data_IF_582840938129
#
_entry.id   IF_582840938129
#
_cell.length_a   1.000
_cell.length_b   1.000
_cell.length_c   1.000
_cell.angle_alpha   90.00
_cell.angle_beta   90.00
_cell.angle_gamma   90.00
#
_symmetry.space_group_name_H-M   'P 1'
#
loop_
_entity.id
_entity.type
_entity.pdbx_description
1 polymer ?
#
# COMPACT_ATOMS: atom_id res chain seq x y z
N UNK A 1 20.29 58.63 44.38
CA UNK A 1 19.05 57.57 44.03
C UNK A 1 19.01 56.38 43.03
N UNK A 2 18.80 55.22 43.56
CA UNK A 2 17.51 54.42 42.28
C UNK A 2 18.53 54.13 40.87
N UNK A 3 18.79 53.38 40.52
CA UNK A 3 18.63 52.06 40.26
C UNK A 3 17.91 51.87 38.65
N UNK A 4 18.42 50.66 37.72
CA UNK A 4 18.78 49.48 37.65
C UNK A 4 19.54 48.96 36.51
N UNK A 5 20.59 48.43 35.80
CA UNK A 5 20.32 47.52 35.03
C UNK A 5 19.79 46.84 35.17
N UNK A 6 18.79 46.02 33.99
CA UNK A 6 18.14 44.63 33.32
C UNK A 6 18.32 44.67 31.86
N UNK A 7 19.63 44.56 31.22
CA UNK A 7 19.39 43.71 29.86
C UNK A 7 18.82 42.87 29.89
N UNK A 8 17.69 42.45 29.08
CA UNK A 8 17.78 41.02 28.68
C UNK A 8 17.05 41.24 26.95
N UNK A 9 17.57 40.89 25.90
CA UNK A 9 17.00 40.50 24.39
C UNK A 9 16.75 39.42 24.30
N UNK A 10 15.50 39.10 24.79
CA UNK A 10 14.84 37.56 24.73
C UNK A 10 14.77 37.73 23.25
N UNK A 11 15.26 36.46 22.89
CA UNK A 11 15.49 35.62 21.23
C UNK A 11 13.90 35.21 21.15
N UNK A 12 13.20 35.87 20.32
CA UNK A 12 11.84 35.06 19.48
C UNK A 12 12.64 33.84 19.05
N UNK A 13 12.59 32.37 19.53
CA UNK A 13 12.61 31.59 18.81
C UNK A 13 11.40 30.88 18.14
N UNK A 14 11.51 31.63 17.04
CA UNK A 14 10.63 31.01 15.69
C UNK A 14 10.91 29.64 15.27
N UNK A 15 9.80 29.05 15.92
CA UNK A 15 9.80 27.56 15.47
C UNK A 15 9.57 27.30 14.47
N UNK A 16 10.65 27.34 13.26
CA UNK A 16 10.68 26.88 11.84
C UNK A 16 10.47 25.69 12.37
N UNK A 17 9.20 25.29 11.72
CA UNK A 17 9.30 24.21 11.42
C UNK A 17 9.35 24.17 10.00
N UNK A 18 10.39 23.05 9.76
CA UNK A 18 11.21 23.09 8.71
C UNK A 18 10.37 21.51 7.72
N UNK A 19 9.49 22.09 7.46
CA UNK A 19 8.50 21.33 6.73
C UNK A 19 9.43 20.45 5.29
N UNK A 20 10.19 19.56 6.27
CA UNK A 20 10.91 18.30 5.46
C UNK A 20 9.92 17.32 4.22
N UNK A 21 9.98 18.23 2.90
CA UNK A 21 9.39 17.15 1.97
C UNK A 21 10.25 16.71 2.00
N UNK A 22 9.89 15.78 2.31
CA UNK A 22 10.95 14.39 2.29
C UNK A 22 10.66 13.99 0.47
N UNK A 23 11.74 13.16 -0.41
CA UNK A 23 11.41 12.58 -1.34
C UNK A 23 10.46 11.58 -1.44
N UNK A 24 10.08 11.47 -2.56
CA UNK A 24 8.63 10.70 -2.78
C UNK A 24 9.26 9.78 -4.29
N UNK A 25 8.98 8.81 -4.47
CA UNK A 25 8.65 8.00 -5.54
C UNK A 25 7.29 7.30 -6.27
N UNK A 26 6.74 7.60 -6.89
CA UNK A 26 5.34 7.43 -7.42
C UNK A 26 5.34 5.82 -8.08
N UNK A 27 4.01 5.26 -7.81
CA UNK A 27 3.98 4.21 -8.34
C UNK A 27 2.45 3.43 -8.54
N UNK A 28 2.31 2.60 -9.20
CA UNK A 28 0.92 2.54 -9.51
C UNK A 28 0.11 1.91 -8.58
N UNK A 29 -1.22 2.19 -8.32
CA UNK A 29 -2.05 1.14 -7.70
C UNK A 29 -2.46 -0.23 -7.94
N UNK A 30 -2.01 -1.08 -7.05
CA UNK A 30 -2.70 -2.20 -7.57
C UNK A 30 -3.71 -3.38 -6.81
N UNK A 31 -4.61 -3.51 -6.96
CA UNK A 31 -5.49 -4.15 -5.80
C UNK A 31 -5.58 -6.04 -6.72
N UNK A 32 -5.45 -7.31 -5.27
CA UNK A 32 -5.79 -8.36 -5.32
C UNK A 32 -6.42 -8.55 -4.26
N UNK A 33 -7.64 -9.29 -4.75
CA UNK A 33 -8.97 -10.28 -3.88
C UNK A 33 -8.69 -11.17 -3.67
N UNK A 34 -8.15 -11.93 -2.65
CA UNK A 34 -7.84 -13.43 -2.07
C UNK A 34 -8.74 -14.16 -2.06
N UNK A 35 -10.31 -13.03 -1.50
CA UNK A 35 -11.46 -13.66 -0.51
C UNK A 35 -12.50 -14.32 -1.61
N UNK A 36 -13.24 -14.90 -1.18
CA UNK A 36 -14.92 -15.20 -1.98
C UNK A 36 -15.78 -14.46 -2.24
N UNK A 37 -15.44 -13.02 -1.89
CA UNK A 37 -16.66 -11.94 -2.24
C UNK A 37 -15.78 -11.07 -2.62
N UNK A 38 -16.54 -10.05 -3.47
CA UNK A 38 -15.94 -8.73 -4.10
C UNK A 38 -15.31 -7.73 -3.56
N UNK A 39 -14.67 -6.80 -3.79
CA UNK A 39 -14.71 -5.38 -2.93
C UNK A 39 -14.65 -4.31 -3.95
N UNK A 40 -16.29 -3.85 -3.49
CA UNK A 40 -16.66 -3.19 -4.61
C UNK A 40 -15.76 -1.57 -5.01
N UNK A 41 -15.07 -1.23 -3.92
CA UNK A 41 -14.05 -0.15 -4.29
C UNK A 41 -13.29 -0.73 -3.11
N UNK A 42 -11.50 0.35 -3.38
CA UNK A 42 -10.93 0.51 -2.06
C UNK A 42 -10.18 1.71 -2.44
N UNK A 43 -9.61 2.35 -1.52
CA UNK A 43 -9.08 3.19 -1.39
C UNK A 43 -7.48 3.21 -0.53
N UNK A 44 -6.50 4.36 -1.27
CA UNK A 44 -5.14 4.41 -0.12
C UNK A 44 -4.58 5.89 0.12
N UNK A 45 -5.09 6.26 1.56
CA UNK A 45 -4.94 7.27 1.67
C UNK A 45 -5.94 8.37 0.65
N UNK A 46 -7.18 7.94 0.95
CA UNK A 46 -7.98 9.06 -0.08
C UNK A 46 -7.80 8.41 -1.86
N UNK A 47 -6.57 7.85 -2.45
CA UNK A 47 -6.35 7.38 -3.60
C UNK A 47 -7.35 6.51 -3.89
N UNK A 48 -7.86 6.52 -5.01
CA UNK A 48 -9.16 5.58 -5.68
C UNK A 48 -8.27 4.61 -6.07
N UNK A 49 -8.29 2.88 -5.67
CA UNK A 49 -8.39 1.89 -6.51
C UNK A 49 -9.50 1.80 -7.36
N UNK A 50 -9.98 0.38 -7.86
CA UNK A 50 -10.45 -0.09 -8.97
C UNK A 50 -11.35 -1.09 -7.93
N UNK A 51 -12.83 -1.78 -8.63
CA UNK A 51 -13.66 -3.08 -8.50
C UNK A 51 -12.44 -4.12 -8.30
N UNK A 52 -12.65 -5.08 -7.38
CA UNK A 52 -11.61 -6.27 -7.70
C UNK A 52 -13.02 -7.57 -6.99
N UNK A 53 -13.61 -8.07 -8.39
CA UNK A 53 -13.73 -9.68 -8.40
C UNK A 53 -13.57 -10.37 -7.44
N UNK A 54 -13.78 -11.43 -6.98
CA UNK A 54 -13.85 -12.61 -5.99
C UNK A 54 -12.34 -13.20 -6.49
N UNK A 55 -11.14 -13.42 -6.24
CA UNK A 55 -9.94 -14.16 -6.56
C UNK A 55 -9.84 -13.48 -8.30
N UNK A 56 -9.64 -12.15 -7.95
CA UNK A 56 -8.74 -11.57 -9.37
C UNK A 56 -8.19 -10.25 -8.52
N UNK A 57 -7.15 -9.99 -9.28
CA UNK A 57 -6.32 -8.99 -9.31
C UNK A 57 -5.29 -8.66 -10.05
N UNK A 58 -4.22 -7.69 -9.49
CA UNK A 58 -2.68 -7.33 -10.50
C UNK A 58 -2.84 -7.09 -12.04
N UNK A 59 -4.07 -7.38 -12.76
CA UNK A 59 -3.72 -7.19 -14.44
C UNK A 59 -4.65 -5.94 -14.52
N UNK A 60 -4.67 -4.79 -13.60
CA UNK A 60 -5.47 -3.32 -14.05
C UNK A 60 -4.91 -2.48 -12.53
N UNK A 61 -4.45 -1.25 -12.77
CA UNK A 61 -3.60 -0.20 -12.05
C UNK A 61 -4.66 0.95 -12.06
N UNK A 62 -4.98 1.88 -11.19
CA UNK A 62 -5.08 2.92 -11.26
C UNK A 62 -4.10 4.25 -10.63
N UNK A 63 -3.35 5.10 -11.52
CA UNK A 63 -2.86 6.35 -11.02
C UNK A 63 -3.18 7.00 -9.83
N UNK A 64 -2.42 7.39 -8.53
CA UNK A 64 -0.57 6.52 -8.59
C UNK A 64 -0.61 7.23 -7.07
N UNK A 65 0.02 6.18 -6.46
CA UNK A 65 0.31 6.38 -5.00
C UNK A 65 2.23 7.20 -4.85
N UNK A 66 2.53 8.06 -4.34
CA UNK A 66 2.92 8.40 -4.16
C UNK A 66 3.76 7.88 -2.45
N UNK A 67 5.06 7.40 -2.29
CA UNK A 67 5.26 6.46 -1.18
C UNK A 67 6.81 7.53 -1.04
N UNK A 68 7.41 7.64 0.12
CA UNK A 68 8.59 8.45 0.51
C UNK A 68 10.24 7.50 0.15
N UNK A 69 11.18 8.39 0.00
CA UNK A 69 12.27 7.71 -0.48
C UNK A 69 13.50 8.70 0.08
N UNK A 70 14.00 8.13 1.01
CA UNK A 70 14.56 6.25 1.34
C UNK A 70 12.93 5.49 2.31
N UNK A 71 12.43 4.70 2.51
CA UNK A 71 12.11 3.87 3.06
C UNK A 71 11.95 4.42 4.70
N UNK A 72 11.76 4.39 5.29
CA UNK A 72 11.98 4.71 7.20
C UNK A 72 11.17 3.45 8.12
N UNK A 73 11.38 2.87 9.37
CA UNK A 73 10.09 2.16 10.10
C UNK A 73 8.94 3.06 10.43
N UNK A 74 8.29 2.65 10.40
CA UNK A 74 6.69 3.54 11.26
C UNK A 74 5.78 3.58 10.00
N UNK A 75 6.23 3.75 8.46
CA UNK A 75 5.33 4.02 7.99
C UNK A 75 3.90 3.33 7.64
N UNK A 76 2.96 4.14 7.53
CA UNK A 76 1.77 3.23 7.48
C UNK A 76 0.70 4.23 6.49
N UNK A 77 -0.27 3.66 6.07
CA UNK A 77 -1.51 3.98 5.04
C UNK A 77 -2.45 3.98 5.98
N UNK A 78 -3.85 4.40 5.52
CA UNK A 78 -5.13 4.22 5.60
C UNK A 78 -5.74 3.31 4.28
N UNK A 79 -6.55 1.88 4.19
CA UNK A 79 -6.46 1.43 3.46
C UNK A 79 -8.40 1.55 3.57
N UNK A 80 -9.25 1.79 2.83
CA UNK A 80 -10.69 1.80 2.68
C UNK A 80 -11.40 0.78 2.13
N UNK A 81 -12.46 0.23 2.05
CA UNK A 81 -13.02 -0.90 1.13
C UNK A 81 -14.22 -0.84 1.18
N UNK A 82 -15.22 -0.95 0.23
CA UNK A 82 -16.61 -1.85 0.49
C UNK A 82 -16.60 -3.28 -0.18
N UNK A 83 -17.67 -3.76 0.73
CA UNK A 83 -18.12 -5.06 -0.29
C UNK A 83 -19.06 -4.61 -0.99
N UNK A 84 -18.67 -5.96 -2.10
CA UNK A 84 -20.01 -6.60 -2.87
C UNK A 84 -19.91 -4.95 -3.92
N UNK A 85 -21.04 -4.26 -4.34
CA UNK A 85 -20.65 -3.26 -5.71
C UNK A 85 -21.36 -1.78 -4.33
N UNK A 86 -20.37 -1.91 -3.25
CA UNK A 86 -20.12 -0.60 -2.80
C UNK A 86 -21.35 -0.08 -1.61
N UNK A 87 -21.09 -1.44 -0.65
CA UNK A 87 -21.83 -1.89 0.62
C UNK A 87 -21.10 -1.77 1.40
N UNK A 88 -21.38 -1.52 2.82
CA UNK A 88 -20.72 -1.41 4.02
C UNK A 88 -18.70 -1.21 3.96
N UNK A 89 -18.55 0.14 3.70
CA UNK A 89 -17.19 0.71 4.02
C UNK A 89 -17.03 -0.10 5.88
N UNK A 90 -15.51 -0.19 4.99
CA UNK A 90 -14.37 -0.44 6.59
C UNK A 90 -13.68 0.44 5.99
N UNK A 91 -12.35 0.50 7.09
CA UNK A 91 -11.06 1.13 6.89
C UNK A 91 -9.89 0.71 7.59
N UNK A 92 -8.47 0.57 7.38
CA UNK A 92 -7.66 -0.01 8.30
C UNK A 92 -6.55 0.19 8.06
N UNK A 93 -5.69 1.31 9.19
CA UNK A 93 -4.12 1.60 8.81
C UNK A 93 -3.49 0.16 9.17
N UNK A 94 -2.71 0.25 7.88
CA UNK A 94 -1.41 -0.74 7.46
C UNK A 94 -0.16 -0.11 7.63
N UNK A 95 0.18 -0.72 8.08
CA UNK A 95 2.04 -0.62 7.97
C UNK A 95 2.28 -1.05 6.32
N UNK A 96 3.29 -0.31 6.00
CA UNK A 96 4.58 -0.21 4.11
C UNK A 96 5.24 -0.70 5.17
N UNK A 97 5.54 -2.75 4.83
CA UNK A 97 7.04 -2.91 4.98
C UNK A 97 8.31 -2.28 4.41
N UNK A 98 9.48 -2.62 4.90
CA UNK A 98 10.39 -1.84 3.98
C UNK A 98 10.59 -1.90 2.58
N UNK A 99 10.82 -1.41 1.43
CA UNK A 99 11.25 -1.29 -0.13
C UNK A 99 12.26 -0.71 -0.40
N UNK A 100 12.53 -0.70 -1.22
CA UNK A 100 13.82 0.20 -2.21
C UNK A 100 13.31 0.69 -3.09
N UNK A 101 12.93 2.56 -3.15
CA UNK A 101 12.66 2.92 -3.58
C UNK A 101 13.57 3.26 -4.77
N UNK A 102 14.81 2.73 -5.04
CA UNK A 102 15.26 2.66 -6.36
C UNK A 102 14.80 1.36 -7.32
N UNK A 103 13.71 0.65 -6.97
CA UNK A 103 13.50 -0.74 -7.03
C UNK A 103 12.02 -0.97 -6.88
N UNK A 104 11.19 0.01 -7.68
CA UNK A 104 9.62 0.27 -7.13
C UNK A 104 8.71 0.49 -8.48
N UNK A 105 7.92 -0.05 -8.54
CA UNK A 105 7.16 -0.06 -9.45
C UNK A 105 5.27 0.28 -9.38
N UNK A 106 4.74 -0.73 -8.14
CA UNK A 106 3.49 -0.77 -7.85
C UNK A 106 3.52 -0.53 -6.13
N UNK A 107 1.94 -0.25 -6.24
CA UNK A 107 1.79 -0.21 -4.59
C UNK A 107 0.59 -0.81 -4.56
N UNK A 108 0.81 -2.81 -3.95
CA UNK A 108 -0.36 -3.46 -4.10
C UNK A 108 -0.42 -3.40 -3.01
N UNK A 109 -1.98 -3.46 -2.94
CA UNK A 109 -2.91 -3.81 -2.13
C UNK A 109 -3.81 -5.18 -1.83
N UNK A 110 -3.85 -5.59 -0.99
CA UNK A 110 -3.91 -7.54 -0.80
C UNK A 110 -4.89 -7.26 0.24
N UNK A 111 -6.44 -8.03 0.17
CA UNK A 111 -7.30 -8.64 0.58
C UNK A 111 -7.45 -9.85 0.55
N UNK A 112 -6.96 -10.24 2.14
CA UNK A 112 -6.39 -11.72 2.46
C UNK A 112 -7.87 -12.22 3.04
N UNK A 113 -8.02 -13.74 2.42
CA UNK A 113 -8.99 -14.49 3.10
C UNK A 113 -9.16 -14.40 4.75
N UNK A 114 -8.27 -14.57 5.50
CA UNK A 114 -8.03 -14.28 7.04
C UNK A 114 -8.48 -13.22 7.52
N UNK A 115 -9.15 -11.88 6.71
CA UNK A 115 -9.33 -10.71 6.97
C UNK A 115 -8.11 -10.05 7.24
N UNK A 116 -7.00 -9.89 6.52
CA UNK A 116 -5.74 -9.26 7.29
C UNK A 116 -5.60 -8.16 5.66
N UNK A 117 -5.43 -6.94 6.28
CA UNK A 117 -4.96 -6.48 4.79
C UNK A 117 -3.30 -6.15 4.72
N UNK A 118 -2.82 -6.67 3.46
CA UNK A 118 -1.34 -6.43 3.19
C UNK A 118 -0.92 -5.04 2.69
N UNK A 119 -0.17 -4.67 2.44
CA UNK A 119 0.54 -3.53 1.35
C UNK A 119 1.76 -3.99 0.81
N UNK A 120 2.13 -3.85 -0.43
CA UNK A 120 3.63 -3.79 -0.30
C UNK A 120 3.73 -2.82 -1.77
N UNK A 121 5.57 -2.65 -1.65
CA UNK A 121 5.66 -1.55 -2.85
C UNK A 121 6.63 -2.29 -3.52
N UNK A 122 6.03 -3.41 -4.41
CA UNK A 122 6.85 -4.04 -5.56
C UNK A 122 7.57 -3.74 -6.97
N UNK A 123 8.54 -3.79 -7.43
CA UNK A 123 8.30 -3.65 -8.96
C UNK A 123 7.61 -4.29 -9.78
N UNK A 124 7.27 -5.53 -9.31
CA UNK A 124 6.45 -6.62 -10.71
C UNK A 124 5.18 -6.85 -9.61
N UNK A 125 4.54 -8.06 -10.48
CA UNK A 125 3.36 -8.37 -9.85
C UNK A 125 3.26 -9.85 -8.90
N UNK A 126 2.19 -10.12 -8.55
CA UNK A 126 1.97 -11.33 -7.52
C UNK A 126 2.79 -12.95 -8.44
N UNK A 127 3.41 -13.45 -7.69
CA UNK A 127 3.71 -14.82 -8.15
C UNK A 127 5.83 -14.21 -8.54
N UNK A 128 5.92 -13.23 -8.77
CA UNK A 128 7.32 -12.71 -9.38
C UNK A 128 8.25 -13.03 -8.41
N UNK A 129 9.15 -13.87 -8.79
CA UNK A 129 10.41 -14.24 -8.14
C UNK A 129 10.81 -13.19 -6.94
N UNK A 130 10.93 -11.92 -6.15
CA UNK A 130 11.22 -11.33 -5.36
C UNK A 130 9.48 -10.70 -4.97
N UNK A 131 8.74 -11.34 -5.43
CA UNK A 131 7.40 -10.92 -4.68
C UNK A 131 7.21 -11.03 -3.12
N UNK A 132 7.19 -10.25 -2.34
CA UNK A 132 7.08 -10.37 -0.93
C UNK A 132 6.18 -11.47 -0.21
N UNK A 133 4.80 -11.41 -1.03
CA UNK A 133 3.72 -12.39 -0.64
C UNK A 133 3.99 -13.91 -1.63
N UNK A 134 3.94 -14.46 -0.51
CA UNK A 134 4.06 -16.25 -0.65
C UNK A 134 3.56 -17.25 0.09
N UNK A 135 3.64 -18.68 -0.48
CA UNK A 135 2.94 -19.64 0.09
C UNK A 135 1.57 -19.51 -0.85
N UNK A 136 0.17 -20.84 0.04
CA UNK A 136 -0.65 -20.89 -0.60
C UNK A 136 -1.91 -20.04 -0.16
N UNK A 137 -1.30 -19.44 0.85
CA UNK A 137 -2.25 -17.98 0.68
C UNK A 137 -2.20 -16.72 -0.14
N UNK A 138 -1.17 -16.81 -0.10
CA UNK A 138 -1.00 -15.94 -1.48
C UNK A 138 -2.03 -15.93 -2.91
N UNK A 139 -1.89 -17.22 -2.87
CA UNK A 139 -2.86 -17.24 -3.89
C UNK A 139 -4.36 -16.96 -4.45
N UNK A 140 -4.51 -16.72 -5.66
CA UNK A 140 -5.76 -15.40 -5.56
C UNK A 140 -6.64 -16.73 -5.33
N UNK A 141 -6.80 -18.02 -5.87
CA UNK A 141 -7.64 -19.17 -5.61
C UNK A 141 -7.37 -19.78 -4.58
N UNK A 142 -8.10 -20.13 -3.35
CA UNK A 142 -7.51 -21.38 -2.37
C UNK A 142 -6.78 -22.41 -2.97
N UNK A 143 -5.63 -23.07 -2.01
CA UNK A 143 -4.44 -24.19 -2.50
C UNK A 143 -3.75 -23.64 -4.02
N UNK A 144 -4.02 -22.31 -4.96
CA UNK A 144 -3.26 -22.20 -5.58
C UNK A 144 -1.76 -21.44 -5.01
N UNK A 145 -0.41 -22.37 -5.40
CA UNK A 145 0.57 -21.15 -5.37
C UNK A 145 0.86 -20.24 -6.54
N UNK A 146 0.74 -18.80 -6.37
CA UNK A 146 1.01 -17.78 -7.27
C UNK A 146 2.52 -17.96 -8.00
N UNK A 147 3.35 -18.61 -7.55
CA UNK A 147 4.66 -18.70 -8.24
C UNK A 147 4.51 -19.77 -9.52
N UNK A 148 3.65 -20.73 -9.01
CA UNK A 148 3.30 -21.86 -9.84
C UNK A 148 2.51 -21.44 -11.30
N UNK A 149 1.53 -20.81 -10.92
CA UNK A 149 0.76 -19.98 -11.86
C UNK A 149 1.64 -18.95 -12.50
N UNK A 150 2.35 -18.31 -11.87
CA UNK A 150 3.35 -17.39 -12.71
C UNK A 150 4.19 -17.44 -13.96
N UNK A 151 4.97 -19.09 -13.32
CA UNK A 151 5.93 -19.98 -14.02
C UNK A 151 4.92 -20.70 -15.37
N UNK A 152 3.82 -21.13 -15.37
CA UNK A 152 3.05 -21.62 -15.90
C UNK A 152 1.78 -21.77 -16.83
N UNK A 153 0.83 -20.37 -16.08
CA UNK A 153 0.19 -20.04 -16.15
C UNK A 153 -1.10 -20.87 -14.95
N UNK A 154 -1.97 -20.19 -14.64
CA UNK A 154 -3.29 -20.95 -14.46
C UNK A 154 -4.26 -22.23 -15.84
N UNK A 155 -3.90 -23.52 -14.48
CA UNK A 155 -4.67 -24.27 -15.43
C UNK A 155 -6.18 -23.99 -15.64
N UNK A 156 -6.73 -24.43 -16.98
CA UNK A 156 -7.79 -23.84 -17.18
C UNK A 156 -8.07 -22.72 -18.02
N UNK A 157 -7.13 -22.22 -17.74
CA UNK A 157 -7.12 -20.68 -18.73
C UNK A 157 -6.56 -20.88 -20.13
N UNK A 158 -5.77 -21.89 -20.05
CA UNK A 158 -5.23 -22.46 -21.61
C UNK A 158 -6.60 -22.88 -22.48
N UNK A 159 -7.32 -22.22 -23.31
CA UNK A 159 -8.23 -22.59 -23.85
C UNK A 159 -7.55 -23.55 -25.58
#
# INVERSE_FOLDING_TARGET
MKSARCVLYGLLLMWISACHGGNTVTTNLVGYNHTDKDIGHFTVDGNEGGFLQAHRGGGGFTCCISVPAPWRPGLKVTVGWTDDYDENYQERVVEIPKYDANHTGQFSVHFLRNGEIKVFVPLGGLGGPDYPLKGPEAGLYPGEDPVEVWKHGRKGDQK
#
